data_IF_608506512924
#
_entry.id   IF_608506512924
#
_cell.length_a   1.000
_cell.length_b   1.000
_cell.length_c   1.000
_cell.angle_alpha   90.00
_cell.angle_beta   90.00
_cell.angle_gamma   90.00
#
_symmetry.space_group_name_H-M   'P 1'
#
loop_
_entity.id
_entity.type
_entity.pdbx_description
1 polymer ?
#
# COMPACT_ATOMS: atom_id res chain seq x y z
N UNK A 1 25.63 3.41 33.60
CA UNK A 1 24.31 3.40 33.66
C UNK A 1 24.02 2.90 31.98
N UNK A 2 23.30 1.96 32.07
CA UNK A 2 22.81 1.47 30.60
C UNK A 2 21.43 1.95 30.78
N UNK A 3 20.72 2.22 29.62
CA UNK A 3 19.28 2.76 29.05
C UNK A 3 19.09 1.11 28.84
N UNK A 4 17.20 1.06 29.36
CA UNK A 4 17.41 -0.29 28.40
C UNK A 4 16.37 0.08 27.33
N UNK A 5 17.19 -0.48 25.93
CA UNK A 5 16.63 -0.08 25.18
C UNK A 5 15.20 -0.89 25.27
N UNK A 6 14.23 -0.54 25.62
CA UNK A 6 12.90 -1.50 24.54
C UNK A 6 12.56 -1.58 23.11
N UNK A 7 13.02 -2.61 22.88
CA UNK A 7 13.19 -3.03 21.44
C UNK A 7 11.49 -3.74 21.72
N UNK A 8 10.44 -3.29 21.58
CA UNK A 8 9.13 -3.57 21.36
C UNK A 8 9.31 -4.71 20.24
N UNK A 9 9.32 -6.40 20.50
CA UNK A 9 9.39 -7.30 19.35
C UNK A 9 8.12 -7.26 18.87
N UNK A 10 7.47 -7.78 17.89
CA UNK A 10 6.46 -7.47 17.33
C UNK A 10 5.39 -8.77 18.33
N UNK A 11 4.29 -7.79 18.49
CA UNK A 11 3.52 -8.50 19.84
C UNK A 11 3.33 -9.74 19.21
N UNK A 12 2.79 -10.87 19.62
CA UNK A 12 2.31 -11.70 19.36
C UNK A 12 1.46 -12.39 18.50
N UNK A 13 0.52 -11.43 18.28
CA UNK A 13 -0.82 -11.08 17.95
C UNK A 13 -0.38 -10.18 16.29
N UNK A 14 0.77 -9.46 16.32
CA UNK A 14 1.02 -9.21 14.75
C UNK A 14 1.76 -9.44 13.72
N UNK A 15 0.98 -9.25 12.28
CA UNK A 15 1.09 -10.46 11.42
C UNK A 15 1.91 -9.56 10.53
N UNK A 16 2.80 -9.67 9.63
CA UNK A 16 3.70 -8.72 8.49
C UNK A 16 4.33 -9.07 6.96
N UNK A 17 4.14 -9.05 6.27
CA UNK A 17 4.62 -9.34 4.65
C UNK A 17 4.54 -8.36 4.35
N UNK A 18 5.47 -8.71 2.57
CA UNK A 18 5.72 -7.69 1.79
C UNK A 18 5.56 -8.92 0.36
N UNK A 19 4.99 -8.15 -0.72
CA UNK A 19 4.68 -8.46 -2.09
C UNK A 19 5.81 -7.49 -3.24
N UNK A 20 6.57 -8.09 -3.78
CA UNK A 20 6.94 -7.33 -4.99
C UNK A 20 6.89 -7.52 -6.73
N UNK A 21 6.87 -6.31 -6.93
CA UNK A 21 6.63 -6.69 -8.57
C UNK A 21 7.43 -6.44 -9.22
N UNK A 22 8.51 -6.58 -10.56
CA UNK A 22 8.84 -5.83 -10.83
C UNK A 22 8.01 -5.57 -12.77
N UNK A 23 7.97 -4.02 -13.01
CA UNK A 23 7.21 -3.70 -14.33
C UNK A 23 8.07 -3.53 -15.19
N UNK A 24 7.52 -3.45 -16.32
CA UNK A 24 8.47 -2.92 -17.77
C UNK A 24 8.09 -1.52 -18.06
N UNK A 25 8.51 -0.47 -17.33
CA UNK A 25 8.46 1.08 -17.43
C UNK A 25 9.39 1.30 -15.93
N UNK A 26 9.57 2.60 -16.70
CA UNK A 26 10.83 3.69 -15.99
C UNK A 26 9.91 4.49 -14.73
N UNK A 27 10.44 3.65 -13.56
CA UNK A 27 10.26 4.53 -12.27
C UNK A 27 9.55 5.92 -12.27
N UNK A 28 9.89 7.23 -12.84
CA UNK A 28 9.16 7.79 -12.82
C UNK A 28 8.07 7.83 -13.58
N UNK A 29 7.64 7.05 -14.47
CA UNK A 29 6.25 6.87 -14.98
C UNK A 29 5.35 6.14 -13.86
N UNK A 30 5.88 4.89 -13.39
CA UNK A 30 5.77 4.33 -12.20
C UNK A 30 5.15 5.26 -10.78
N UNK A 31 6.04 5.84 -10.61
CA UNK A 31 6.11 6.69 -9.56
C UNK A 31 4.92 7.82 -9.62
N UNK A 32 4.68 8.49 -10.77
CA UNK A 32 3.66 9.30 -11.18
C UNK A 32 1.87 9.20 -10.80
N UNK A 33 2.13 7.60 -11.09
CA UNK A 33 0.90 6.67 -10.64
C UNK A 33 0.57 6.30 -9.09
N UNK A 34 1.93 6.25 -8.43
CA UNK A 34 1.77 5.88 -6.80
C UNK A 34 1.73 6.72 -6.19
N UNK A 35 2.12 7.97 -6.28
CA UNK A 35 2.51 9.23 -5.69
C UNK A 35 1.32 9.84 -5.53
N UNK A 36 -0.20 9.64 -6.11
CA UNK A 36 -1.47 10.01 -6.58
C UNK A 36 -2.20 9.45 -5.05
N UNK A 37 -1.79 10.42 -3.86
CA UNK A 37 -2.76 9.82 -2.54
C UNK A 37 -4.39 9.24 -2.96
N UNK A 38 -4.85 10.40 -3.53
CA UNK A 38 -6.13 10.84 -3.86
C UNK A 38 -7.04 10.09 -4.77
N UNK A 39 -6.07 9.13 -5.46
CA UNK A 39 -6.47 8.35 -6.70
C UNK A 39 -5.95 7.65 -7.05
N UNK A 40 -6.16 6.48 -5.94
CA UNK A 40 -5.71 4.87 -5.96
C UNK A 40 -6.77 4.23 -7.07
N UNK A 41 -7.82 4.55 -6.81
CA UNK A 41 -8.47 3.69 -8.27
C UNK A 41 -7.84 3.61 -9.12
N UNK A 42 -7.27 4.32 -9.95
CA UNK A 42 -6.43 3.77 -10.81
C UNK A 42 -5.46 2.78 -11.18
N UNK A 43 -5.64 1.87 -10.02
CA UNK A 43 -4.86 0.53 -10.26
C UNK A 43 -5.06 0.00 -9.03
N UNK A 44 -5.87 -0.03 -8.15
CA UNK A 44 -6.33 -0.44 -7.10
C UNK A 44 -7.79 -1.40 -7.49
N UNK A 45 -7.91 -2.66 -7.83
CA UNK A 45 -9.03 -3.41 -8.29
C UNK A 45 -10.14 -2.99 -7.94
N UNK A 46 -9.91 -3.03 -5.96
CA UNK A 46 -11.40 -3.10 -5.30
C UNK A 46 -11.72 -2.44 -4.91
N UNK A 47 -11.46 -0.82 -5.30
CA UNK A 47 -11.93 0.55 -4.83
C UNK A 47 -12.81 0.96 -6.01
N UNK A 48 -14.05 1.31 -5.21
CA UNK A 48 -14.82 1.60 -6.45
C UNK A 48 -14.77 3.30 -6.44
N UNK A 49 -14.68 4.19 -5.12
CA UNK A 49 -14.48 5.30 -4.95
C UNK A 49 -13.22 6.04 -3.98
N UNK A 50 -12.01 6.87 -4.20
CA UNK A 50 -11.76 7.19 -3.10
C UNK A 50 -11.85 8.67 -3.47
N UNK A 51 -11.52 9.46 -1.86
CA UNK A 51 -11.68 10.98 -1.68
C UNK A 51 -10.97 11.53 -0.72
N UNK A 52 -10.37 12.64 -0.78
CA UNK A 52 -9.62 13.62 0.40
C UNK A 52 -10.55 13.91 1.10
N UNK A 53 -11.01 13.62 2.54
CA UNK A 53 -11.51 13.86 3.98
C UNK A 53 -11.15 14.98 4.51
N UNK A 54 -9.62 15.36 4.51
CA UNK A 54 -8.72 16.38 4.83
C UNK A 54 -7.38 16.32 4.53
N UNK A 55 -7.19 17.67 4.23
CA UNK A 55 -5.88 17.99 3.52
C UNK A 55 -5.60 18.08 2.17
N UNK A 56 -4.16 17.88 1.77
CA UNK A 56 -3.89 18.37 0.68
C UNK A 56 -3.11 17.17 -0.20
N UNK A 57 -2.59 16.53 0.15
CA UNK A 57 -2.16 14.84 -0.26
C UNK A 57 -1.25 15.09 0.54
N UNK A 58 -0.51 16.33 1.03
CA UNK A 58 0.97 15.95 1.99
C UNK A 58 0.36 14.92 3.56
N UNK A 59 1.95 14.90 4.27
CA UNK A 59 1.53 14.35 5.00
C UNK A 59 0.80 13.60 6.22
N UNK A 60 0.02 13.36 7.05
CA UNK A 60 -1.01 13.27 7.88
C UNK A 60 -2.28 14.04 7.25
N UNK A 61 -2.74 13.76 5.35
CA UNK A 61 -3.74 14.12 5.07
C UNK A 61 -4.25 12.73 5.16
N UNK A 62 -5.71 12.92 4.74
CA UNK A 62 -6.92 11.39 5.19
C UNK A 62 -7.64 11.20 4.05
N UNK A 63 -7.83 10.00 3.32
CA UNK A 63 -9.04 9.89 2.49
C UNK A 63 -9.66 8.57 3.26
N UNK A 64 -11.05 8.56 2.57
CA UNK A 64 -11.76 7.60 2.60
C UNK A 64 -11.99 7.08 1.02
N UNK A 65 -11.84 5.63 1.63
CA UNK A 65 -12.04 4.77 0.08
C UNK A 65 -13.28 3.99 0.62
N UNK A 66 -13.61 3.76 -0.45
CA UNK A 66 -15.02 2.84 -0.68
C UNK A 66 -14.36 1.79 -1.51
N UNK A 67 -15.47 0.39 -0.99
CA UNK A 67 -14.61 -0.75 -1.67
C UNK A 67 -15.91 -1.36 -2.60
N UNK A 68 -15.37 -1.90 -3.84
CA UNK A 68 -16.86 -2.46 -4.72
C UNK A 68 -17.52 -3.43 -4.15
N UNK A 69 -18.49 -3.90 -4.50
CA UNK A 69 -19.52 -4.44 -4.06
C UNK A 69 -19.17 -6.08 -4.08
N UNK A 70 -18.99 -6.92 -2.94
CA UNK A 70 -18.54 -8.09 -2.49
C UNK A 70 -17.57 -8.29 -2.16
N UNK A 71 -16.78 -7.07 -1.63
CA UNK A 71 -15.33 -6.74 -0.92
C UNK A 71 -15.95 -7.23 0.39
N UNK A 72 -15.12 -8.00 1.11
CA UNK A 72 -15.77 -7.90 2.59
C UNK A 72 -15.89 -6.56 3.86
N UNK A 73 -16.03 -5.46 3.19
CA UNK A 73 -16.01 -4.62 3.79
C UNK A 73 -16.21 -3.37 3.02
N UNK A 74 -17.00 -2.18 3.18
CA UNK A 74 -17.48 -1.00 2.76
C UNK A 74 -16.66 -0.22 2.45
N UNK A 75 -16.16 0.02 3.39
CA UNK A 75 -14.91 1.53 3.33
C UNK A 75 -13.82 1.16 4.57
N UNK A 76 -12.87 2.02 4.07
CA UNK A 76 -11.89 2.27 5.14
C UNK A 76 -11.70 3.74 5.00
N UNK A 77 -11.06 4.35 6.11
CA UNK A 77 -10.66 5.74 6.38
C UNK A 77 -8.76 5.66 6.13
N UNK A 78 -8.15 6.38 5.81
CA UNK A 78 -6.86 5.98 5.80
C UNK A 78 -6.06 7.58 5.82
N UNK A 79 -4.97 7.22 6.54
CA UNK A 79 -3.59 8.47 6.38
C UNK A 79 -2.83 8.13 6.08
N UNK A 80 -2.18 9.20 5.61
CA UNK A 80 -0.76 9.53 4.65
C UNK A 80 0.25 9.35 5.91
N UNK A 81 0.94 8.39 6.03
CA UNK A 81 2.25 8.33 7.11
C UNK A 81 3.43 9.13 6.80
N UNK A 82 3.70 8.80 5.83
CA UNK A 82 5.05 8.91 5.07
C UNK A 82 5.12 9.68 3.64
N UNK A 83 5.69 10.86 2.85
CA UNK A 83 6.07 10.72 1.80
C UNK A 83 7.26 11.34 1.16
N UNK A 84 8.26 10.68 0.54
CA UNK A 84 9.14 11.04 -0.17
C UNK A 84 9.86 10.96 -1.05
N UNK A 85 9.35 11.84 -2.08
CA UNK A 85 9.34 11.78 -3.92
C UNK A 85 10.63 11.59 -3.77
N UNK A 86 11.95 11.90 -3.28
CA UNK A 86 13.63 11.90 -4.05
C UNK A 86 13.74 10.34 -3.52
N UNK A 87 13.12 9.47 -2.61
CA UNK A 87 13.25 8.26 -2.27
C UNK A 87 12.35 7.31 -3.11
N UNK A 88 10.98 7.55 -3.38
CA UNK A 88 10.13 7.21 -4.22
C UNK A 88 9.25 6.02 -2.77
N UNK A 89 9.22 6.54 -1.73
CA UNK A 89 8.31 6.16 -0.50
C UNK A 89 7.20 6.65 -0.56
N UNK A 90 6.20 6.08 -0.55
CA UNK A 90 4.63 6.26 0.63
C UNK A 90 4.06 5.39 1.32
N UNK A 91 3.52 5.90 2.45
CA UNK A 91 3.00 4.54 3.71
C UNK A 91 2.11 5.29 4.12
N UNK A 92 0.96 4.76 4.16
CA UNK A 92 0.07 4.78 4.91
C UNK A 92 -0.52 4.11 6.02
N UNK A 93 -1.54 4.69 7.04
CA UNK A 93 -2.59 3.67 7.95
C UNK A 93 -3.55 3.49 7.77
N UNK A 94 -4.40 2.92 7.81
CA UNK A 94 -5.68 2.65 8.02
C UNK A 94 -6.14 3.18 9.62
N UNK A 95 -6.66 3.93 9.87
CA UNK A 95 -6.97 4.87 10.86
C UNK A 95 -8.67 4.39 11.32
N UNK A 96 -9.83 3.62 10.58
CA UNK A 96 -11.05 3.51 10.68
C UNK A 96 -12.07 3.34 9.64
N UNK A 97 -12.96 2.77 9.68
CA UNK A 97 -13.77 2.14 8.74
C UNK A 97 -14.31 0.79 9.15
N UNK A 98 -14.83 -0.22 8.34
CA UNK A 98 -15.71 -1.46 8.63
C UNK A 98 -14.20 -2.64 8.44
N UNK A 99 -13.43 -2.49 7.85
CA UNK A 99 -12.38 -3.22 7.99
C UNK A 99 -11.58 -3.67 9.18
N UNK A 100 -11.82 -5.07 8.79
CA UNK A 100 -11.05 -5.71 10.52
C UNK A 100 -9.84 -5.85 10.60
N UNK A 101 -8.48 -4.63 10.14
CA UNK A 101 -6.99 -4.68 10.04
C UNK A 101 -6.93 -3.94 10.45
N UNK A 102 -6.84 -3.99 12.17
CA UNK A 102 -6.06 -3.07 13.51
C UNK A 102 -5.11 -2.60 13.09
N UNK A 103 -4.54 -1.70 13.44
CA UNK A 103 -2.89 -0.68 13.23
C UNK A 103 -2.27 -1.34 12.06
N UNK A 104 -3.04 -1.32 10.82
CA UNK A 104 -2.76 -1.50 9.16
C UNK A 104 -1.81 -0.56 9.60
N UNK A 105 -0.29 -0.74 8.52
CA UNK A 105 0.51 0.35 7.94
C UNK A 105 1.12 -0.13 6.46
N UNK A 106 1.00 -0.26 5.63
CA UNK A 106 1.65 -0.71 4.32
C UNK A 106 2.74 0.72 4.27
N UNK A 107 3.51 0.18 3.63
CA UNK A 107 4.76 1.41 3.11
C UNK A 107 5.24 0.86 1.83
N UNK A 108 4.94 1.73 0.55
CA UNK A 108 5.55 1.01 -0.65
C UNK A 108 6.47 1.55 -1.28
N UNK A 109 8.13 1.24 -1.93
CA UNK A 109 8.85 2.03 -2.10
C UNK A 109 9.18 1.31 -3.26
N UNK A 110 9.86 1.75 -4.67
CA UNK A 110 10.02 1.72 -6.10
C UNK A 110 11.65 2.11 -6.22
N UNK A 111 12.25 1.10 -6.58
CA UNK A 111 13.68 1.49 -6.77
C UNK A 111 13.84 0.53 -8.93
N UNK A 112 14.86 1.76 -9.33
CA UNK A 112 15.18 1.15 -10.72
C UNK A 112 15.86 -0.25 -10.49
N UNK A 113 15.54 -0.96 -11.55
CA UNK A 113 16.36 -2.25 -11.72
C UNK A 113 18.18 -1.84 -12.04
N UNK A 114 18.82 -2.80 -11.27
CA UNK A 114 19.99 -2.43 -11.65
C UNK A 114 20.70 -3.11 -13.19
N UNK A 115 20.20 -4.02 -13.36
CA UNK A 115 20.96 -4.47 -14.86
C UNK A 115 19.90 -3.75 -15.97
N UNK A 116 18.48 -2.90 -15.76
CA UNK A 116 17.79 -3.05 -16.60
C UNK A 116 16.78 -1.29 -16.04
N UNK A 117 17.60 -0.37 -16.22
CA UNK A 117 17.01 0.92 -15.94
C UNK A 117 15.56 1.46 -16.22
N UNK A 118 15.29 1.02 -17.30
CA UNK A 118 13.99 1.23 -17.80
C UNK A 118 12.72 0.02 -17.04
N UNK A 119 12.73 -0.78 -16.10
CA UNK A 119 12.47 -1.20 -15.39
C UNK A 119 11.92 -1.00 -13.97
N UNK A 120 11.10 -1.21 -13.14
CA UNK A 120 11.06 -0.74 -11.84
C UNK A 120 10.85 -1.89 -10.95
N UNK A 121 11.51 -2.01 -9.82
CA UNK A 121 10.71 -2.92 -8.83
C UNK A 121 9.99 -1.91 -8.09
N UNK A 122 8.75 -2.35 -7.44
CA UNK A 122 7.92 -2.10 -6.68
C UNK A 122 7.50 -3.27 -5.54
N UNK A 123 7.63 -2.99 -4.18
CA UNK A 123 7.83 -3.55 -3.10
C UNK A 123 6.74 -2.26 -2.25
N UNK A 124 5.84 -3.53 -1.95
CA UNK A 124 4.25 -3.04 -1.08
C UNK A 124 4.64 -4.12 0.51
N UNK A 125 5.25 -3.58 1.47
CA UNK A 125 5.48 -4.30 2.74
C UNK A 125 4.14 -3.91 3.87
N UNK A 126 4.20 -3.99 4.84
CA UNK A 126 2.80 -4.23 5.35
C UNK A 126 3.03 -4.69 7.06
N UNK A 127 2.26 -3.89 8.17
CA UNK A 127 2.45 -4.37 9.22
C UNK A 127 0.84 -4.59 9.59
N UNK A 128 -0.10 -5.33 10.49
CA UNK A 128 -1.23 -5.82 11.10
C UNK A 128 -1.69 -6.48 11.83
N UNK A 129 -2.50 -6.10 12.89
CA UNK A 129 -3.16 -7.10 13.80
C UNK A 129 -3.64 -8.42 13.03
N UNK A 130 -3.63 -9.09 13.85
CA UNK A 130 -4.43 -10.95 13.26
C UNK A 130 -5.71 -10.30 14.35
N UNK A 131 -6.68 -10.37 13.85
CA UNK A 131 -8.40 -10.34 13.75
C UNK A 131 -8.62 -11.28 14.90
N UNK A 132 -9.63 -11.07 16.29
CA UNK A 132 -10.04 -12.36 17.22
C UNK A 132 -10.67 -13.14 16.20
N UNK A 133 -10.63 -14.33 16.24
CA UNK A 133 -10.90 -15.67 15.52
C UNK A 133 -10.49 -15.72 14.44
N UNK A 134 -9.41 -15.29 13.85
CA UNK A 134 -8.33 -15.50 12.50
C UNK A 134 -6.92 -16.06 12.71
N UNK A 135 -6.32 -16.44 12.04
CA UNK A 135 -4.80 -16.97 12.09
C UNK A 135 -3.98 -16.11 11.55
N UNK A 136 -2.68 -15.94 11.76
CA UNK A 136 -1.66 -15.33 10.96
C UNK A 136 -1.56 -15.67 9.71
N UNK A 137 -1.76 -16.85 9.61
CA UNK A 137 -1.91 -17.55 7.92
C UNK A 137 -3.35 -16.88 6.95
N UNK A 138 -4.42 -17.12 7.58
CA UNK A 138 -5.36 -16.16 6.71
C UNK A 138 -5.56 -14.75 6.25
N UNK A 139 -4.59 -13.96 7.61
CA UNK A 139 -4.65 -13.03 8.03
C UNK A 139 -3.75 -12.63 6.67
N UNK A 140 -2.73 -13.09 6.45
CA UNK A 140 -1.30 -12.88 6.14
C UNK A 140 -1.90 -12.69 4.38
N UNK A 141 -2.36 -14.07 3.88
CA UNK A 141 -3.28 -14.26 2.77
C UNK A 141 -4.00 -13.78 2.14
N UNK A 142 -4.89 -12.68 3.27
CA UNK A 142 -6.12 -12.04 2.59
C UNK A 142 -5.19 -10.58 2.50
N UNK A 143 -4.50 -10.24 3.18
CA UNK A 143 -3.17 -9.16 2.87
C UNK A 143 -2.75 -9.55 1.47
N UNK A 144 -1.77 -10.19 1.34
CA UNK A 144 -0.95 -10.42 0.50
C UNK A 144 -1.41 -10.63 -0.57
N UNK A 145 -2.76 -11.48 -0.93
CA UNK A 145 -3.31 -11.14 -1.94
C UNK A 145 -3.99 -9.94 -2.66
N UNK A 146 -4.96 -9.42 -1.60
CA UNK A 146 -4.91 -7.73 -2.12
C UNK A 146 -4.01 -7.15 -2.47
N UNK A 147 -2.93 -7.05 -1.90
CA UNK A 147 -1.60 -5.91 -2.36
C UNK A 147 -1.03 -6.70 -3.57
N UNK A 148 -1.29 -8.25 -3.92
CA UNK A 148 -0.37 -8.65 -4.78
C UNK A 148 -1.35 -8.39 -6.01
N UNK A 149 -2.88 -8.33 -6.53
CA UNK A 149 -3.57 -8.09 -7.38
C UNK A 149 -3.53 -6.14 -7.55
N UNK A 150 -3.04 -5.92 -6.60
CA UNK A 150 -3.04 -4.32 -6.60
C UNK A 150 -1.60 -3.93 -7.92
N UNK A 151 -0.90 -5.09 -7.39
CA UNK A 151 0.70 -4.70 -7.86
C UNK A 151 0.65 -4.88 -9.39
N UNK A 152 -0.21 -6.61 -9.61
CA UNK A 152 -0.02 -6.83 -10.82
C UNK A 152 -1.24 -6.20 -11.61
N UNK A 153 -2.31 -4.80 -11.52
CA UNK A 153 -2.93 -4.43 -11.78
C UNK A 153 -2.15 -2.44 -11.93
N UNK A 154 -1.24 -2.24 -11.46
CA UNK A 154 -0.50 -1.18 -11.37
C UNK A 154 0.29 -1.42 -12.59
N UNK A 155 1.36 -3.05 -12.86
CA UNK A 155 1.65 -3.19 -13.70
C UNK A 155 1.05 -2.95 -15.18
N UNK A 156 0.41 -3.56 -15.04
CA UNK A 156 -1.25 -3.31 -16.28
C UNK A 156 -1.14 -2.53 -16.64
N UNK A 157 -1.15 -1.13 -15.79
CA UNK A 157 -1.50 0.33 -16.17
C UNK A 157 -0.10 0.74 -16.59
N UNK A 158 0.97 0.74 -16.22
CA UNK A 158 2.24 1.28 -16.11
C UNK A 158 2.45 1.16 -17.88
N UNK A 159 2.87 -0.67 -17.82
CA UNK A 159 3.15 -0.80 -19.35
C UNK A 159 2.46 -0.52 -20.20
N UNK A 160 0.95 -0.98 -20.21
CA UNK A 160 0.49 0.22 -21.29
C UNK A 160 0.35 1.41 -21.49
N UNK A 161 0.82 2.38 -20.60
CA UNK A 161 1.33 3.51 -20.67
C UNK A 161 2.67 3.84 -21.58
N UNK A 162 3.64 3.13 -21.51
CA UNK A 162 4.66 2.87 -22.20
C UNK A 162 4.58 2.60 -23.85
N UNK A 163 3.66 1.30 -24.03
CA UNK A 163 3.19 1.03 -25.55
C UNK A 163 2.37 2.15 -26.09
N UNK A 164 1.53 2.96 -25.49
CA UNK A 164 0.73 4.05 -26.07
C UNK A 164 1.63 5.60 -26.59
N UNK A 165 2.95 5.29 -26.10
CA UNK A 165 3.84 6.61 -26.15
C UNK A 165 4.97 6.54 -27.30
#
# INVERSE_FOLDING_TARGET
>A
MSSPHITHGPSPQQCSSFQLKQINAPISLVWSIVRTFDKRQLYKRFIESCSMISGDGDIGSIRRVHYVSGFPSEMSIERLEAFYDDIHLISFSIIGGDLRLSNYNSNTTLHEKVDEPEKTIVVESYRVDVPDGSTKDDTDYFVSNIIRWNLESLACVAESMVSAS
#
